data_IF_882887103218
#
_entry.id   IF_882887103218
#
_cell.length_a   1.000
_cell.length_b   1.000
_cell.length_c   1.000
_cell.angle_alpha   90.00
_cell.angle_beta   90.00
_cell.angle_gamma   90.00
#
_symmetry.space_group_name_H-M   'P 1'
#
loop_
_entity.id
_entity.type
_entity.pdbx_description
1 polymer ?
#
# COMPACT_ATOMS: atom_id res chain seq x y z
N UNK A 1 -26.17 -6.82 -2.83
CA UNK A 1 -25.44 -7.97 -2.63
C UNK A 1 -24.29 -7.78 -1.92
N UNK A 2 -24.14 -8.22 -0.91
CA UNK A 2 -22.62 -8.47 0.04
C UNK A 2 -21.64 -6.77 -0.49
N UNK A 3 -22.24 -5.81 0.22
CA UNK A 3 -21.06 -5.11 0.98
C UNK A 3 -20.49 -5.14 1.61
N UNK A 4 -19.09 -6.38 1.84
CA UNK A 4 -18.61 -6.34 2.69
C UNK A 4 -17.91 -5.41 3.87
N UNK A 5 -18.14 -4.99 4.76
CA UNK A 5 -17.29 -4.19 5.94
C UNK A 5 -16.26 -4.76 5.94
N UNK A 6 -15.21 -4.05 5.17
CA UNK A 6 -13.59 -3.46 6.03
C UNK A 6 -13.45 -2.96 7.10
N UNK A 7 -13.24 -3.50 7.86
CA UNK A 7 -13.52 -3.36 9.01
C UNK A 7 -11.33 -3.43 9.53
N UNK A 8 -11.12 -2.40 9.52
CA UNK A 8 -9.86 -2.48 9.57
C UNK A 8 -9.72 -2.00 11.11
N UNK A 9 -9.80 -3.52 11.39
CA UNK A 9 -9.31 -3.87 12.88
C UNK A 9 -7.39 -3.88 13.36
N UNK A 10 -7.40 -2.54 13.89
CA UNK A 10 -6.45 -2.27 14.00
C UNK A 10 -6.79 -3.13 15.49
N UNK A 11 -5.83 -4.38 15.72
CA UNK A 11 -5.75 -4.85 16.84
C UNK A 11 -4.40 -4.87 17.47
N UNK A 12 -4.05 -3.91 18.25
CA UNK A 12 -2.76 -3.52 18.98
C UNK A 12 -2.00 -4.54 20.02
N UNK A 13 -1.29 -5.02 19.36
CA UNK A 13 -0.37 -5.96 20.03
C UNK A 13 0.73 -5.18 20.67
N UNK A 14 0.75 -4.81 22.15
CA UNK A 14 1.59 -4.33 22.94
C UNK A 14 2.44 -5.18 22.76
N UNK A 15 3.71 -4.28 23.00
CA UNK A 15 4.92 -4.91 22.30
C UNK A 15 5.76 -3.85 23.80
N UNK A 16 6.47 -4.20 24.99
CA UNK A 16 7.40 -2.78 25.68
C UNK A 16 8.49 -2.36 24.78
N UNK A 17 9.29 -1.63 25.69
CA UNK A 17 10.35 -1.12 25.40
C UNK A 17 12.06 -1.41 25.74
N UNK A 18 12.83 -1.22 24.99
CA UNK A 18 13.98 -0.78 26.04
C UNK A 18 15.01 0.48 25.07
N UNK A 19 15.44 0.93 25.77
CA UNK A 19 16.96 1.73 25.75
C UNK A 19 18.05 2.18 24.93
N UNK A 20 17.97 3.49 24.45
CA UNK A 20 19.39 3.64 23.61
C UNK A 20 20.32 3.82 24.55
N UNK A 21 21.60 3.13 23.90
CA UNK A 21 22.86 3.62 24.76
C UNK A 21 23.83 3.78 23.10
N UNK A 22 24.57 4.92 23.68
CA UNK A 22 25.31 5.58 22.54
C UNK A 22 26.30 4.82 21.71
N UNK A 23 26.99 5.14 20.44
CA UNK A 23 27.85 4.40 19.70
C UNK A 23 29.17 5.15 19.61
N UNK A 24 30.19 4.19 19.77
CA UNK A 24 31.55 5.06 19.11
C UNK A 24 31.90 4.56 17.79
N UNK A 25 32.40 5.56 16.95
CA UNK A 25 32.84 6.04 15.52
C UNK A 25 34.21 4.95 15.48
N UNK A 26 34.22 4.44 14.95
CA UNK A 26 35.49 3.80 14.35
C UNK A 26 35.62 3.63 12.67
N UNK A 27 36.30 4.59 12.33
CA UNK A 27 37.07 4.56 10.88
C UNK A 27 38.07 3.74 10.65
N UNK A 28 38.30 3.39 9.45
CA UNK A 28 39.31 3.07 8.47
C UNK A 28 38.57 1.71 7.74
N UNK A 29 39.25 1.44 6.70
CA UNK A 29 40.28 1.58 5.33
C UNK A 29 39.83 1.61 4.38
N UNK A 30 40.92 2.14 2.96
CA UNK A 30 40.20 2.35 1.79
C UNK A 30 40.86 0.79 1.21
N UNK A 31 40.01 0.71 -0.10
CA UNK A 31 40.39 -0.45 -0.89
C UNK A 31 39.38 -0.67 -2.41
N UNK A 32 39.72 0.38 -3.39
CA UNK A 32 39.66 -0.05 -4.81
C UNK A 32 38.29 -0.10 -5.62
N UNK A 33 38.08 0.32 -6.84
CA UNK A 33 37.10 0.19 -7.67
C UNK A 33 36.87 -0.62 -8.13
N UNK A 34 35.27 -1.29 -8.02
CA UNK A 34 34.62 -2.07 -8.90
C UNK A 34 33.27 -1.54 -9.54
N UNK A 35 33.23 -1.41 -10.71
CA UNK A 35 32.06 -1.43 -11.79
C UNK A 35 30.88 -0.54 -11.27
N UNK A 36 30.88 0.73 -11.98
CA UNK A 36 29.49 1.42 -11.94
C UNK A 36 27.97 0.71 -12.01
N UNK A 37 27.55 0.02 -10.73
CA UNK A 37 26.40 -0.60 -10.47
C UNK A 37 25.58 0.95 -9.84
N UNK A 38 24.63 1.23 -10.83
CA UNK A 38 23.64 2.11 -10.50
C UNK A 38 23.49 1.99 -9.16
N UNK A 39 23.95 3.32 -8.60
CA UNK A 39 23.71 3.12 -7.01
C UNK A 39 21.82 3.07 -7.22
N UNK A 40 21.49 2.08 -6.40
CA UNK A 40 20.19 1.84 -6.06
C UNK A 40 20.20 3.45 -4.66
N UNK A 41 19.44 3.93 -4.63
CA UNK A 41 19.71 4.85 -3.71
C UNK A 41 19.15 4.36 -2.19
N UNK A 42 19.43 3.83 -1.38
CA UNK A 42 19.06 3.12 -0.35
C UNK A 42 18.95 4.40 0.72
N UNK A 43 17.46 4.86 0.73
CA UNK A 43 16.17 6.01 1.42
C UNK A 43 15.54 5.23 2.22
N UNK A 44 14.57 5.91 2.85
CA UNK A 44 13.59 6.00 3.85
C UNK A 44 12.52 4.82 3.04
N UNK A 45 12.09 3.59 3.31
CA UNK A 45 11.21 2.66 2.79
C UNK A 45 9.45 3.84 2.41
N UNK A 46 9.18 4.73 3.06
CA UNK A 46 8.14 5.65 2.85
C UNK A 46 8.27 6.36 1.41
N UNK A 47 9.39 6.58 1.25
CA UNK A 47 10.29 7.35 -0.16
C UNK A 47 9.13 6.06 -1.67
N UNK A 48 9.50 4.80 -1.19
CA UNK A 48 8.54 3.93 -2.32
C UNK A 48 6.94 4.65 -2.83
N UNK A 49 5.96 5.63 -2.19
CA UNK A 49 4.62 5.96 -1.96
C UNK A 49 4.83 7.20 -2.98
N UNK A 50 6.08 7.39 -3.19
CA UNK A 50 6.01 9.23 -4.42
C UNK A 50 5.52 10.21 -3.87
N UNK A 51 4.83 10.46 -2.47
CA UNK A 51 4.40 11.17 -2.10
C UNK A 51 4.79 12.17 -1.11
N UNK A 52 5.29 13.81 -1.71
CA UNK A 52 5.46 14.70 -0.80
C UNK A 52 4.99 14.77 0.71
N UNK A 53 3.23 14.91 0.41
CA UNK A 53 2.76 14.93 1.56
C UNK A 53 3.24 14.13 2.68
N UNK A 54 3.21 12.71 2.26
CA UNK A 54 3.57 11.55 3.38
C UNK A 54 5.03 12.00 4.00
N UNK A 55 6.19 12.41 3.02
CA UNK A 55 7.25 12.46 3.66
C UNK A 55 7.27 13.64 4.38
N UNK A 56 6.40 14.73 4.30
CA UNK A 56 6.23 16.08 4.96
C UNK A 56 5.85 15.67 5.96
N UNK A 57 4.85 14.36 6.13
CA UNK A 57 4.09 14.19 7.40
C UNK A 57 4.51 13.21 8.32
N UNK A 58 5.34 12.35 7.72
CA UNK A 58 6.50 11.73 8.62
C UNK A 58 7.58 12.46 8.78
N UNK A 59 8.32 13.42 8.05
CA UNK A 59 9.31 14.13 9.14
C UNK A 59 8.93 14.88 10.32
N UNK A 60 7.56 15.82 10.11
CA UNK A 60 7.05 16.20 11.86
C UNK A 60 6.72 14.85 12.50
N UNK A 61 6.19 14.27 12.27
CA UNK A 61 5.66 12.92 12.96
C UNK A 61 7.53 13.14 13.85
N UNK A 62 7.94 12.57 13.00
CA UNK A 62 9.49 11.84 13.47
C UNK A 62 10.35 13.29 14.39
N UNK A 63 10.21 14.04 14.41
CA UNK A 63 10.60 15.79 14.97
C UNK A 63 9.62 15.67 16.45
N UNK A 64 8.69 15.45 16.07
CA UNK A 64 7.40 15.89 17.30
C UNK A 64 8.00 14.59 18.36
N UNK A 65 8.46 13.38 17.90
CA UNK A 65 8.65 12.54 18.32
C UNK A 65 9.84 12.44 19.41
N UNK A 66 10.91 12.79 18.87
CA UNK A 66 12.46 13.65 19.65
C UNK A 66 12.18 14.58 20.39
N UNK A 67 11.50 15.45 20.06
CA UNK A 67 11.15 16.72 21.55
C UNK A 67 10.28 16.47 22.31
N UNK A 68 9.63 15.43 22.63
CA UNK A 68 9.16 14.97 23.52
C UNK A 68 9.23 13.89 24.84
N UNK A 69 10.86 13.10 24.27
CA UNK A 69 11.27 12.62 25.11
C UNK A 69 10.62 10.94 25.64
N UNK A 70 9.58 10.99 24.43
CA UNK A 70 8.70 9.82 24.85
C UNK A 70 9.10 8.74 24.07
N UNK A 71 9.74 7.89 24.71
CA UNK A 71 9.80 6.31 24.07
C UNK A 71 8.78 5.64 23.56
N UNK A 72 8.09 6.40 22.54
CA UNK A 72 6.91 5.60 21.85
C UNK A 72 7.29 4.58 21.47
N UNK A 73 6.92 3.78 21.22
CA UNK A 73 7.29 2.16 21.54
C UNK A 73 6.79 1.52 19.95
N UNK A 74 6.30 2.64 19.03
CA UNK A 74 6.14 2.47 17.56
C UNK A 74 6.66 3.23 16.76
N UNK A 75 7.27 2.96 15.52
CA UNK A 75 7.52 4.25 15.13
C UNK A 75 6.81 4.91 14.37
N UNK A 76 6.98 6.36 14.02
CA UNK A 76 6.20 7.53 14.17
C UNK A 76 5.46 7.02 12.37
N UNK A 77 6.70 6.67 11.91
CA UNK A 77 6.52 6.67 10.10
C UNK A 77 5.24 5.63 9.77
N UNK A 78 5.07 4.73 11.02
CA UNK A 78 4.47 3.42 10.49
C UNK A 78 3.10 3.95 10.88
N UNK A 79 2.74 4.11 11.54
CA UNK A 79 1.46 4.54 12.34
C UNK A 79 1.06 5.71 10.97
N UNK A 80 1.71 7.04 11.10
CA UNK A 80 1.77 7.94 10.36
C UNK A 80 1.55 7.67 8.52
N UNK A 81 2.38 6.27 8.12
CA UNK A 81 2.04 6.01 6.59
C UNK A 81 1.05 5.11 6.74
N UNK A 82 0.18 4.61 7.47
CA UNK A 82 -1.05 3.68 7.68
C UNK A 82 -2.16 4.75 7.56
N UNK A 83 -2.10 5.93 8.46
CA UNK A 83 -3.04 6.50 8.41
C UNK A 83 -3.44 7.75 7.59
N UNK A 84 -2.00 8.35 6.82
CA UNK A 84 -1.89 8.69 5.34
C UNK A 84 -2.78 7.95 4.30
N UNK A 85 -2.26 6.82 4.19
CA UNK A 85 -2.61 6.24 2.84
C UNK A 85 -4.29 5.53 3.24
N UNK A 86 -4.88 5.34 4.70
CA UNK A 86 -6.26 4.98 4.60
C UNK A 86 -6.96 6.06 4.41
N UNK A 87 -6.51 7.44 5.22
CA UNK A 87 -7.09 8.95 4.67
C UNK A 87 -7.53 9.06 3.16
N UNK A 88 -6.28 8.94 2.39
CA UNK A 88 -6.13 8.89 0.90
C UNK A 88 -7.15 7.96 0.36
N UNK A 89 -6.94 6.70 0.41
CA UNK A 89 -7.92 5.93 0.23
C UNK A 89 -9.78 6.00 0.33
N UNK A 90 -10.11 6.86 1.63
CA UNK A 90 -11.42 7.25 2.12
C UNK A 90 -11.83 8.24 1.42
N UNK A 91 -10.87 9.33 1.13
CA UNK A 91 -10.95 10.43 0.10
C UNK A 91 -11.28 10.38 -1.54
N UNK A 92 -10.76 9.35 -1.76
CA UNK A 92 -11.33 9.08 -3.16
C UNK A 92 -12.48 7.91 -3.18
N UNK A 93 -12.16 7.24 -2.74
CA UNK A 93 -13.79 6.56 -2.14
C UNK A 93 -14.98 7.81 -2.33
N UNK A 94 -15.22 8.57 -1.07
CA UNK A 94 -15.83 9.24 -1.39
C UNK A 94 -16.29 10.11 -2.77
N UNK A 95 -15.25 10.64 -3.33
CA UNK A 95 -15.31 11.12 -4.61
C UNK A 95 -16.21 10.32 -5.36
N UNK A 96 -15.54 9.16 -5.90
CA UNK A 96 -16.22 7.37 -6.73
C UNK A 96 -17.69 7.46 -6.29
N UNK A 97 -18.31 7.58 -4.71
CA UNK A 97 -19.44 7.09 -4.40
C UNK A 97 -20.12 8.20 -4.82
N UNK A 98 -19.74 9.64 -4.47
CA UNK A 98 -20.82 10.70 -5.15
C UNK A 98 -20.52 10.71 -6.62
N UNK A 99 -19.77 10.50 -7.06
CA UNK A 99 -19.97 10.40 -9.10
C UNK A 99 -20.82 9.45 -9.21
N UNK A 100 -20.86 8.40 -8.46
CA UNK A 100 -21.77 7.38 -8.49
C UNK A 100 -23.13 7.67 -8.02
N UNK A 101 -23.57 8.37 -7.00
CA UNK A 101 -24.53 8.66 -6.32
C UNK A 101 -25.22 10.02 -7.34
N UNK A 102 -24.56 10.64 -7.69
CA UNK A 102 -25.02 11.78 -8.62
C UNK A 102 -25.43 11.13 -10.10
N UNK A 103 -25.20 10.63 -10.90
CA UNK A 103 -25.29 9.54 -11.71
C UNK A 103 -27.02 8.95 -11.44
N UNK A 104 -27.00 7.96 -10.58
CA UNK A 104 -28.08 7.90 -9.80
C UNK A 104 -29.42 8.38 -9.58
N UNK A 105 -28.72 9.96 -9.20
CA UNK A 105 -30.16 10.79 -9.49
C UNK A 105 -30.10 11.24 -10.24
N UNK A 106 -29.71 11.40 -11.41
CA UNK A 106 -29.52 11.86 -13.02
C UNK A 106 -30.69 10.82 -13.95
N UNK A 107 -30.18 9.24 -13.22
CA UNK A 107 -31.13 8.65 -13.65
C UNK A 107 -32.49 8.98 -13.41
N UNK A 108 -32.88 8.92 -11.82
CA UNK A 108 -34.27 9.03 -11.14
C UNK A 108 -34.66 10.05 -11.75
N UNK A 109 -34.15 10.91 -12.39
CA UNK A 109 -34.91 12.42 -12.92
C UNK A 109 -35.43 12.12 -14.71
N UNK A 110 -34.75 11.09 -15.34
CA UNK A 110 -34.23 10.94 -16.48
C UNK A 110 -36.03 9.71 -16.90
N UNK A 111 -36.04 8.55 -15.80
CA UNK A 111 -37.29 8.08 -15.62
C UNK A 111 -38.28 8.72 -14.82
N UNK A 112 -37.92 9.48 -14.24
CA UNK A 112 -39.65 10.14 -13.35
C UNK A 112 -39.88 11.17 -14.69
N UNK A 113 -39.61 11.44 -15.60
CA UNK A 113 -40.28 12.30 -16.92
C UNK A 113 -40.59 11.81 -17.56
N UNK A 114 -40.39 10.22 -17.67
CA UNK A 114 -41.23 8.73 -18.54
C UNK A 114 -41.82 7.91 -18.07
N UNK A 115 -43.28 8.19 -18.24
CA UNK A 115 -44.20 7.56 -17.47
C UNK A 115 -44.47 5.53 -17.36
N UNK A 116 -43.51 5.65 -18.81
CA UNK A 116 -43.77 4.02 -19.09
C UNK A 116 -42.65 3.23 -18.68
N UNK A 117 -41.79 3.78 -17.45
CA UNK A 117 -40.50 2.57 -17.13
C UNK A 117 -40.74 2.52 -15.91
N UNK A 118 -40.99 0.67 -15.38
CA UNK A 118 -41.49 0.55 -14.40
C UNK A 118 -41.17 0.87 -12.77
N UNK A 119 -42.06 1.14 -12.46
CA UNK A 119 -41.76 1.23 -10.59
C UNK A 119 -40.92 1.18 -9.66
N UNK A 120 -40.42 -0.33 -10.21
CA UNK A 120 -39.03 -1.09 -9.62
C UNK A 120 -37.89 -0.62 -9.93
N UNK A 121 -37.80 0.00 -11.08
CA UNK A 121 -36.36 0.88 -11.45
C UNK A 121 -36.09 1.74 -10.67
N UNK A 122 -37.44 2.30 -10.87
CA UNK A 122 -37.53 3.93 -9.72
C UNK A 122 -37.01 3.55 -8.42
N UNK A 123 -37.58 2.35 -7.72
CA UNK A 123 -37.32 2.01 -6.51
C UNK A 123 -35.58 1.28 -5.98
N UNK A 124 -35.21 0.77 -7.24
CA UNK A 124 -34.03 0.46 -6.81
C UNK A 124 -33.29 1.60 -6.97
N UNK A 125 -33.18 2.67 -8.02
CA UNK A 125 -32.45 3.67 -8.07
C UNK A 125 -32.43 4.25 -6.80
N UNK A 126 -33.57 4.61 -5.55
CA UNK A 126 -33.83 4.89 -4.66
C UNK A 126 -33.34 4.69 -3.76
N UNK A 127 -33.25 2.91 -3.72
CA UNK A 127 -32.10 2.02 -2.89
C UNK A 127 -30.59 2.27 -3.18
N UNK A 128 -30.53 2.49 -4.37
CA UNK A 128 -29.01 2.85 -4.59
C UNK A 128 -28.41 4.15 -4.02
N UNK A 129 -29.31 5.38 -4.50
CA UNK A 129 -29.06 6.20 -3.91
C UNK A 129 -28.51 6.71 -2.23
N UNK A 130 -29.80 5.92 -1.65
CA UNK A 130 -29.72 5.38 -0.13
C UNK A 130 -28.12 4.82 0.34
N UNK A 131 -27.98 3.69 0.03
CA UNK A 131 -26.98 3.04 0.20
C UNK A 131 -25.71 4.09 0.03
N UNK A 132 -25.27 4.25 -0.96
CA UNK A 132 -24.67 5.28 -1.36
C UNK A 132 -24.32 6.37 -0.34
N UNK A 133 -25.25 7.24 0.37
CA UNK A 133 -25.66 7.95 1.02
C UNK A 133 -24.89 7.49 2.58
N UNK A 134 -25.44 6.00 2.91
CA UNK A 134 -25.33 5.85 4.09
C UNK A 134 -24.09 5.30 4.24
N UNK A 135 -23.07 5.15 3.10
CA UNK A 135 -21.67 4.36 2.59
C UNK A 135 -20.92 5.71 2.75
N UNK A 136 -21.26 6.91 2.60
CA UNK A 136 -20.62 8.10 2.50
C UNK A 136 -20.48 8.58 3.85
N UNK A 137 -21.63 8.60 4.47
CA UNK A 137 -21.28 8.82 5.98
C UNK A 137 -20.41 8.04 7.06
N UNK A 138 -20.61 6.70 6.82
CA UNK A 138 -19.65 5.73 7.98
C UNK A 138 -17.64 6.34 7.06
N UNK A 139 -17.71 6.23 5.86
CA UNK A 139 -16.47 6.90 5.31
C UNK A 139 -15.89 8.27 5.73
N UNK A 140 -17.16 9.05 5.80
CA UNK A 140 -16.73 10.33 6.50
C UNK A 140 -16.22 10.36 8.09
N UNK A 141 -17.07 9.37 8.75
CA UNK A 141 -16.63 9.20 9.96
C UNK A 141 -15.18 8.58 10.34
N UNK A 142 -14.89 7.72 9.56
CA UNK A 142 -13.63 6.84 9.61
C UNK A 142 -12.65 8.12 8.95
N UNK A 143 -12.38 8.76 8.25
CA UNK A 143 -12.08 10.05 7.71
C UNK A 143 -11.50 11.06 8.73
N UNK A 144 -12.80 11.38 9.51
CA UNK A 144 -12.39 12.31 11.04
C UNK A 144 -11.11 11.68 12.06
N UNK A 145 -11.59 10.33 11.65
CA UNK A 145 -10.76 9.48 13.02
C UNK A 145 -9.18 9.54 12.50
N UNK A 146 -9.28 9.40 10.94
CA UNK A 146 -7.69 9.15 10.49
C UNK A 146 -7.08 10.86 10.45
N UNK A 147 -7.81 11.64 9.93
CA UNK A 147 -7.63 13.38 10.40
C UNK A 147 -6.89 14.08 11.54
N UNK A 148 -7.86 12.86 12.35
CA UNK A 148 -7.92 13.83 13.83
C UNK A 148 -6.17 13.07 14.36
N UNK A 149 -5.74 11.25 14.09
CA UNK A 149 -4.91 10.72 13.92
C UNK A 149 -3.37 11.73 13.75
N UNK A 150 -3.53 11.68 12.37
CA UNK A 150 -2.81 12.40 11.48
C UNK A 150 -2.28 13.99 12.18
N UNK A 151 -3.26 14.93 12.48
CA UNK A 151 -3.52 16.14 12.92
C UNK A 151 -2.13 16.10 14.68
N UNK A 152 -3.34 15.29 15.64
CA UNK A 152 -2.40 15.18 16.52
C UNK A 152 -0.90 14.46 16.51
N UNK A 153 -0.12 13.91 15.70
CA UNK A 153 1.14 13.57 15.24
C UNK A 153 2.16 14.15 14.14
N UNK A 154 1.36 15.22 13.43
CA UNK A 154 2.07 15.97 12.25
C UNK A 154 2.34 17.25 13.21
N UNK A 155 1.63 17.93 13.79
CA UNK A 155 1.35 19.48 14.28
C UNK A 155 1.03 20.13 13.38
N UNK A 156 0.19 19.85 12.27
CA UNK A 156 -0.64 20.15 11.20
C UNK A 156 -2.48 20.31 12.17
N UNK A 157 -2.67 21.36 11.31
CA UNK A 157 -3.96 21.17 11.86
C UNK A 157 -5.18 20.40 11.03
N UNK A 158 -6.15 19.99 10.78
CA UNK A 158 -7.07 19.52 10.23
C UNK A 158 -7.67 19.95 9.19
N UNK A 159 -7.30 21.01 8.94
CA UNK A 159 -8.12 21.78 7.35
C UNK A 159 -6.47 22.03 6.48
N UNK A 160 -5.49 21.96 7.12
CA UNK A 160 -3.69 21.99 6.72
C UNK A 160 -3.73 20.39 5.49
N UNK A 161 -4.38 19.51 6.71
CA UNK A 161 -3.63 17.85 5.99
C UNK A 161 -5.16 17.94 5.48
N UNK A 162 -6.15 18.05 5.40
CA UNK A 162 -7.32 17.99 4.40
C UNK A 162 -6.75 18.88 2.94
N UNK A 163 -6.31 19.81 3.15
CA UNK A 163 -5.90 20.81 1.52
C UNK A 163 -4.79 20.32 1.07
N UNK A 164 -3.16 19.76 1.90
CA UNK A 164 -2.32 19.06 1.26
C UNK A 164 -3.00 17.73 0.60
N UNK A 165 -4.13 16.66 1.02
CA UNK A 165 -4.19 15.78 0.23
C UNK A 165 -5.28 16.25 -0.44
N UNK A 166 -6.54 17.15 -0.53
CA UNK A 166 -6.86 17.68 -1.81
C UNK A 166 -6.66 17.73 -2.58
N UNK A 167 -5.32 18.15 -3.41
CA UNK A 167 -4.77 18.02 -4.59
C UNK A 167 -4.18 17.05 -5.09
N UNK A 168 -3.89 15.57 -4.02
CA UNK A 168 -3.51 14.09 -4.66
C UNK A 168 -5.13 13.81 -5.02
N UNK A 169 -6.25 13.93 -4.17
CA UNK A 169 -7.50 13.46 -4.35
C UNK A 169 -7.68 13.78 -6.02
N UNK A 170 -8.31 15.30 -6.09
CA UNK A 170 -8.39 16.02 -7.10
C UNK A 170 -7.88 15.54 -8.83
N UNK A 171 -6.35 15.38 -8.43
CA UNK A 171 -5.80 14.57 -9.38
C UNK A 171 -5.96 13.07 -9.28
N UNK A 172 -6.97 12.30 -8.67
CA UNK A 172 -7.34 10.98 -8.16
C UNK A 172 -5.28 10.00 -7.92
N UNK A 173 -4.90 10.53 -7.55
CA UNK A 173 -3.82 9.73 -7.17
C UNK A 173 -4.04 8.65 -6.30
N UNK A 174 -3.76 7.49 -7.40
CA UNK A 174 -3.97 6.43 -5.99
C UNK A 174 -2.70 6.10 -5.34
N UNK A 175 -2.70 5.56 -4.22
CA UNK A 175 -1.98 4.52 -3.32
C UNK A 175 -0.83 4.24 -4.18
N UNK A 176 0.23 4.33 -4.74
CA UNK A 176 1.15 3.22 -5.16
C UNK A 176 2.25 2.92 -4.91
N UNK A 177 2.92 1.97 -4.95
CA UNK A 177 4.38 1.73 -4.72
C UNK A 177 5.45 2.12 -6.15
N UNK A 178 5.97 2.64 -6.16
CA UNK A 178 6.92 2.89 -6.90
C UNK A 178 8.19 1.83 -7.53
N UNK A 179 8.09 0.27 -6.73
CA UNK A 179 8.98 -0.05 -6.68
C UNK A 179 8.75 -1.80 -6.71
N UNK A 180 9.27 -2.57 -7.58
CA UNK A 180 9.43 -3.53 -7.55
C UNK A 180 8.64 -4.22 -6.23
N UNK A 181 7.91 -5.30 -5.87
CA UNK A 181 7.86 -6.15 -4.80
C UNK A 181 8.49 -7.13 -4.73
N UNK A 182 9.09 -7.42 -3.78
CA UNK A 182 10.28 -8.47 -3.17
C UNK A 182 9.84 -9.79 -3.34
N UNK A 183 9.90 -10.41 -3.62
CA UNK A 183 9.42 -12.32 -3.07
C UNK A 183 10.10 -12.68 -2.31
N UNK A 184 11.41 -12.36 -2.21
CA UNK A 184 11.99 -12.96 -0.64
C UNK A 184 12.94 -11.95 -0.09
N UNK A 185 13.14 -12.14 0.80
CA UNK A 185 14.07 -11.06 1.83
C UNK A 185 15.59 -11.52 2.42
N UNK A 186 16.14 -10.84 2.59
CA UNK A 186 17.76 -11.24 3.31
C UNK A 186 17.40 -11.67 4.76
N UNK A 187 17.21 -12.55 5.14
CA UNK A 187 17.74 -12.98 6.90
C UNK A 187 18.34 -11.63 7.52
N UNK A 188 19.11 -11.03 7.05
CA UNK A 188 19.97 -10.61 7.97
C UNK A 188 19.11 -9.03 7.97
N UNK A 189 18.17 -8.93 7.04
CA UNK A 189 17.59 -7.68 7.50
C UNK A 189 16.47 -7.51 9.03
N UNK A 190 16.69 -9.05 9.59
CA UNK A 190 16.02 -9.16 10.92
C UNK A 190 16.61 -8.67 11.84
N UNK A 191 17.82 -8.72 11.46
CA UNK A 191 19.04 -7.72 12.86
C UNK A 191 18.95 -6.11 12.94
N UNK A 192 17.56 -5.67 12.50
CA UNK A 192 16.90 -4.26 12.36
C UNK A 192 15.83 -3.91 13.50
N UNK A 193 15.40 -5.61 14.12
CA UNK A 193 14.48 -5.76 14.95
C UNK A 193 14.63 -5.45 16.14
N UNK A 194 14.06 -4.39 16.77
CA UNK A 194 14.07 -4.07 18.17
C UNK A 194 14.26 -5.65 19.28
N UNK A 195 13.17 -6.30 19.16
CA UNK A 195 13.46 -7.71 19.63
C UNK A 195 14.56 -8.43 19.63
N UNK A 196 14.91 -8.85 18.06
CA UNK A 196 16.69 -9.27 17.88
C UNK A 196 17.49 -8.59 18.70
N UNK A 197 17.52 -7.28 18.70
CA UNK A 197 18.92 -6.22 19.30
C UNK A 197 18.86 -6.80 20.38
N UNK A 198 17.67 -6.46 21.12
CA UNK A 198 17.29 -6.82 22.62
C UNK A 198 18.06 -8.02 23.20
N UNK A 199 17.31 -9.28 22.44
CA UNK A 199 17.95 -10.79 22.84
C UNK A 199 19.47 -10.83 22.91
N UNK A 200 19.82 -10.04 21.75
CA UNK A 200 21.01 -10.22 20.77
C UNK A 200 22.08 -9.42 22.31
N UNK A 201 22.08 -8.29 22.56
CA UNK A 201 22.56 -7.44 24.02
C UNK A 201 22.32 -8.19 25.16
N UNK A 202 21.49 -8.82 25.46
CA UNK A 202 21.12 -9.57 26.52
C UNK A 202 22.08 -10.54 26.90
N UNK A 203 22.60 -11.41 25.99
CA UNK A 203 23.43 -12.49 25.83
C UNK A 203 24.84 -11.99 24.96
N UNK A 204 25.09 -11.30 24.93
CA UNK A 204 26.53 -10.06 24.43
C UNK A 204 26.84 -11.00 22.82
N UNK A 205 25.81 -11.29 21.63
CA UNK A 205 25.95 -12.28 21.00
C UNK A 205 25.92 -10.66 20.08
N UNK A 206 26.57 -10.76 18.80
CA UNK A 206 26.12 -10.12 17.06
C UNK A 206 25.00 -10.54 16.86
N UNK A 207 23.86 -9.37 16.39
CA UNK A 207 22.64 -9.58 16.41
C UNK A 207 22.69 -9.87 14.48
N UNK A 208 23.41 -10.24 13.81
CA UNK A 208 23.84 -10.53 12.75
C UNK A 208 24.20 -11.94 12.69
N UNK A 209 25.03 -12.47 13.92
CA UNK A 209 24.76 -13.97 13.75
C UNK A 209 23.73 -14.93 13.62
N UNK A 210 24.06 -16.03 12.97
CA UNK A 210 23.06 -16.79 12.79
C UNK A 210 21.88 -16.06 11.92
N UNK A 211 21.89 -14.86 10.92
CA UNK A 211 21.03 -14.54 9.75
C UNK A 211 21.16 -14.77 8.84
N UNK A 212 21.51 -16.40 8.22
CA UNK A 212 22.04 -16.63 7.21
C UNK A 212 20.76 -16.81 6.22
N UNK A 213 20.91 -16.43 4.72
CA UNK A 213 19.95 -17.00 3.85
C UNK A 213 18.74 -15.97 3.35
N UNK A 214 17.60 -16.52 3.03
CA UNK A 214 16.46 -15.76 2.46
C UNK A 214 15.27 -16.28 3.46
N UNK A 215 14.32 -14.86 3.32
CA UNK A 215 12.65 -15.34 3.78
C UNK A 215 12.44 -15.14 2.49
N UNK A 216 11.51 -16.04 2.56
CA UNK A 216 10.19 -16.23 1.13
C UNK A 216 9.27 -16.21 1.20
N UNK A 217 7.80 -16.44 0.49
CA UNK A 217 6.63 -15.92 1.01
C UNK A 217 6.25 -17.51 1.24
N UNK A 218 6.66 -18.38 0.71
CA UNK A 218 6.71 -19.88 0.46
C UNK A 218 7.23 -20.83 1.83
N UNK A 219 7.81 -19.77 2.94
CA UNK A 219 8.60 -20.76 3.79
C UNK A 219 7.40 -20.92 4.75
N UNK A 220 7.53 -22.36 5.12
CA UNK A 220 6.54 -22.77 5.56
C UNK A 220 6.36 -22.71 7.45
N UNK A 221 5.75 -22.20 7.81
CA UNK A 221 6.17 -22.08 9.43
C UNK A 221 5.65 -23.58 10.10
N UNK A 222 5.68 -24.30 9.75
CA UNK A 222 4.79 -25.99 9.88
C UNK A 222 6.48 -26.71 10.45
N UNK A 223 6.63 -27.38 11.51
CA UNK A 223 7.54 -27.88 12.12
C UNK A 223 8.82 -28.30 11.16
N UNK A 224 9.21 -28.77 10.20
CA UNK A 224 10.06 -28.48 9.87
C UNK A 224 11.43 -27.08 9.06
N UNK A 225 10.91 -26.17 9.71
CA UNK A 225 12.27 -25.03 9.19
C UNK A 225 13.32 -25.43 9.90
N UNK A 226 14.21 -25.78 8.72
CA UNK A 226 15.68 -26.20 8.94
C UNK A 226 16.05 -25.57 10.11
N UNK A 227 16.60 -27.06 11.34
CA UNK A 227 17.10 -26.41 12.40
C UNK A 227 18.77 -25.64 11.65
N UNK A 228 18.50 -24.01 12.27
CA UNK A 228 19.98 -23.66 11.62
C UNK A 228 20.83 -24.50 13.33
N UNK A 229 21.28 -24.63 12.85
CA UNK A 229 22.21 -25.83 13.98
C UNK A 229 22.76 -24.39 15.15
N UNK A 230 21.98 -23.90 15.36
CA UNK A 230 22.53 -22.87 16.55
C UNK A 230 21.69 -23.19 17.62
N UNK A 231 22.62 -25.02 17.78
CA UNK A 231 22.39 -25.20 19.17
C UNK A 231 23.67 -24.11 19.92
N UNK A 232 22.96 -23.15 20.20
CA UNK A 232 23.66 -22.30 21.61
C UNK A 232 23.17 -22.79 22.45
N UNK A 233 23.59 -23.45 23.62
CA UNK A 233 23.14 -24.05 24.75
C UNK A 233 23.36 -22.43 25.55
N UNK A 234 22.10 -22.50 25.98
CA UNK A 234 22.04 -21.14 26.92
C UNK A 234 21.68 -19.60 26.46
N UNK A 235 21.30 -19.71 25.52
CA UNK A 235 20.56 -18.45 24.36
C UNK A 235 19.48 -18.43 23.92
N UNK A 236 17.94 -19.01 24.85
CA UNK A 236 16.82 -19.71 24.33
C UNK A 236 15.79 -18.25 23.54
N UNK A 237 16.16 -17.24 23.67
CA UNK A 237 15.32 -16.11 23.53
C UNK A 237 16.20 -15.42 21.84
N UNK A 238 16.86 -15.72 21.71
CA UNK A 238 17.56 -15.06 20.68
C UNK A 238 16.88 -16.03 19.71
N UNK A 239 17.40 -17.60 19.50
CA UNK A 239 16.63 -18.06 18.42
C UNK A 239 15.19 -18.23 18.37
N UNK A 240 14.34 -17.85 19.56
CA UNK A 240 13.44 -17.53 19.44
C UNK A 240 12.37 -16.43 18.84
N UNK A 241 13.29 -15.61 19.18
CA UNK A 241 13.06 -14.02 18.18
C UNK A 241 13.51 -13.78 16.62
N UNK A 242 14.40 -14.92 16.72
CA UNK A 242 14.77 -14.68 15.15
C UNK A 242 13.68 -15.89 14.75
N UNK A 243 13.30 -17.18 14.99
CA UNK A 243 12.19 -17.79 14.54
C UNK A 243 10.78 -16.92 14.19
N UNK A 244 10.32 -16.21 15.18
CA UNK A 244 9.37 -15.24 15.55
C UNK A 244 9.37 -14.06 14.09
N UNK A 245 10.43 -13.37 14.36
CA UNK A 245 10.59 -12.89 12.90
C UNK A 245 10.61 -12.79 11.78
N UNK A 246 11.41 -14.26 11.34
CA UNK A 246 11.02 -14.99 9.70
C UNK A 246 9.73 -15.40 9.95
N UNK A 247 9.27 -15.75 10.84
CA UNK A 247 7.81 -16.34 10.51
C UNK A 247 6.38 -15.07 10.23
N UNK A 248 6.65 -13.71 10.69
CA UNK A 248 6.00 -12.59 10.84
C UNK A 248 6.40 -11.84 9.43
N UNK A 249 7.69 -11.56 9.05
CA UNK A 249 8.31 -11.55 7.66
C UNK A 249 7.74 -12.33 6.65
N UNK A 250 7.59 -13.31 6.45
CA UNK A 250 7.02 -14.57 5.75
C UNK A 250 5.61 -14.25 5.43
N UNK A 251 4.91 -13.92 6.36
CA UNK A 251 2.98 -13.64 6.45
C UNK A 251 3.25 -12.23 6.11
N UNK A 252 3.92 -11.34 6.16
CA UNK A 252 3.91 -10.20 5.60
C UNK A 252 4.03 -10.25 4.23
N UNK A 253 4.98 -10.75 3.72
CA UNK A 253 5.29 -11.20 2.02
C UNK A 253 4.45 -12.52 1.46
N UNK A 254 3.51 -13.13 2.11
CA UNK A 254 2.70 -13.79 1.24
C UNK A 254 1.51 -12.48 1.63
N UNK A 255 1.18 -12.30 2.22
CA UNK A 255 -0.06 -10.61 2.58
C UNK A 255 0.45 -9.95 1.39
N UNK A 256 1.41 -9.84 0.59
CA UNK A 256 1.96 -8.17 0.08
C UNK A 256 1.64 -9.02 -1.15
N UNK A 257 1.88 -10.00 -1.66
CA UNK A 257 1.90 -10.64 -2.28
C UNK A 257 0.37 -10.87 -2.88
N UNK A 258 -0.48 -11.79 -1.96
CA UNK A 258 -2.25 -11.57 -2.04
C UNK A 258 -2.81 -10.44 -2.61
N UNK A 259 -2.37 -9.07 -2.23
CA UNK A 259 -3.00 -8.01 -2.15
C UNK A 259 -2.39 -7.19 -3.90
N UNK A 260 -1.43 -7.65 -3.96
CA UNK A 260 -0.81 -7.21 -5.45
C UNK A 260 -1.26 -7.76 -6.44
N UNK A 261 -1.86 -9.40 -6.09
CA UNK A 261 -2.71 -9.94 -6.74
C UNK A 261 -4.02 -8.85 -7.26
N UNK A 262 -4.97 -9.25 -6.42
CA UNK A 262 -6.11 -8.12 -6.17
C UNK A 262 -5.42 -7.09 -6.30
N UNK A 263 -4.92 -5.93 -6.65
CA UNK A 263 -4.54 -5.15 -6.97
C UNK A 263 -4.27 -4.81 -8.64
N UNK A 264 -3.87 -5.97 -9.16
CA UNK A 264 -3.97 -6.51 -10.62
C UNK A 264 -5.14 -6.52 -11.27
N UNK A 265 -5.81 -7.47 -10.43
CA UNK A 265 -7.22 -7.94 -11.05
C UNK A 265 -8.29 -6.36 -11.24
N UNK A 266 -8.37 -5.31 -10.08
CA UNK A 266 -8.77 -4.43 -9.73
C UNK A 266 -8.21 -3.47 -11.20
N UNK A 267 -7.03 -3.37 -11.42
CA UNK A 267 -6.53 -2.50 -12.85
C UNK A 267 -7.32 -3.15 -14.16
N UNK A 268 -7.46 -4.46 -13.90
CA UNK A 268 -7.76 -4.90 -15.27
C UNK A 268 -9.60 -4.54 -15.30
N UNK A 269 -10.33 -4.45 -14.30
CA UNK A 269 -12.17 -4.37 -14.34
C UNK A 269 -12.04 -3.03 -14.37
N UNK A 270 -10.91 -2.12 -14.09
CA UNK A 270 -10.92 -0.72 -14.07
C UNK A 270 -10.89 -0.31 -15.97
N UNK A 271 -9.89 -0.85 -16.42
CA UNK A 271 -9.25 -0.78 -17.53
C UNK A 271 -11.07 -1.40 -18.52
N UNK A 272 -11.11 -2.93 -18.48
CA UNK A 272 -12.89 -2.87 -19.05
C UNK A 272 -13.93 -2.24 -18.98
N UNK A 273 -14.29 -1.83 -17.71
CA UNK A 273 -15.46 -0.79 -17.45
C UNK A 273 -15.06 0.75 -18.23
N UNK A 274 -13.76 0.97 -18.67
CA UNK A 274 -13.56 2.37 -19.12
C UNK A 274 -13.60 1.80 -20.75
N UNK A 275 -13.60 0.85 -21.30
CA UNK A 275 -13.94 1.03 -22.72
C UNK A 275 -14.98 0.49 -22.55
N UNK A 276 -16.04 0.10 -21.57
CA UNK A 276 -17.91 -0.30 -21.48
C UNK A 276 -18.45 1.34 -21.90
N UNK A 277 -17.18 2.09 -20.83
CA UNK A 277 -18.17 3.46 -20.71
C UNK A 277 -18.14 4.21 -22.14
N UNK A 278 -16.76 4.18 -22.93
CA UNK A 278 -16.45 4.85 -23.97
C UNK A 278 -17.18 4.32 -25.57
N UNK A 279 -17.72 3.02 -25.37
CA UNK A 279 -18.13 2.34 -25.98
C UNK A 279 -19.64 2.66 -25.58
N UNK A 280 -20.19 2.57 -24.53
CA UNK A 280 -21.71 3.48 -24.13
C UNK A 280 -21.69 4.72 -25.07
N UNK A 281 -20.85 6.00 -24.39
CA UNK A 281 -21.22 6.85 -25.08
C UNK A 281 -20.95 7.15 -26.70
N UNK A 282 -20.10 6.32 -27.09
CA UNK A 282 -20.03 6.27 -28.70
C UNK A 282 -21.18 5.78 -29.28
N UNK A 283 -22.29 5.02 -28.66
CA UNK A 283 -23.70 4.30 -29.28
C UNK A 283 -24.70 5.39 -29.05
N UNK A 284 -24.51 6.22 -27.56
CA UNK A 284 -25.19 7.16 -27.39
C UNK A 284 -25.56 8.05 -28.62
N UNK A 285 -24.35 8.56 -29.16
CA UNK A 285 -24.09 9.46 -29.84
C UNK A 285 -24.85 9.21 -31.29
N UNK A 286 -24.48 7.60 -31.28
CA UNK A 286 -25.80 7.20 -32.69
C UNK A 286 -26.82 7.10 -32.74
N UNK A 287 -27.38 7.34 -31.59
CA UNK A 287 -28.88 7.08 -31.26
C UNK A 287 -29.66 5.35 -30.93
N UNK A 288 -28.51 5.31 -30.57
CA UNK A 288 -28.16 3.33 -30.75
C UNK A 288 -27.83 3.25 -28.63
N UNK A 289 -28.05 3.69 -27.98
CA UNK A 289 -28.04 3.71 -26.53
C UNK A 289 -28.81 5.29 -26.17
N UNK A 290 -29.43 4.64 -24.96
CA UNK A 290 -30.51 5.63 -23.67
C UNK A 290 -29.00 6.41 -22.96
N UNK A 291 -29.32 7.95 -22.28
CA UNK A 291 -28.62 8.19 -21.28
C UNK A 291 -28.68 7.82 -20.16
N UNK A 292 -29.87 6.96 -19.80
CA UNK A 292 -29.85 6.01 -18.66
C UNK A 292 -28.89 5.04 -18.62
N UNK A 293 -28.59 4.28 -19.97
CA UNK A 293 -27.66 3.18 -20.07
C UNK A 293 -26.42 3.57 -19.65
N UNK A 294 -26.07 4.84 -20.64
CA UNK A 294 -24.87 5.35 -20.06
C UNK A 294 -24.51 5.62 -18.82
N UNK A 295 -25.51 6.26 -17.82
CA UNK A 295 -24.79 6.59 -16.62
C UNK A 295 -24.68 5.03 -15.56
N UNK A 296 -25.26 4.09 -16.68
CA UNK A 296 -25.38 2.67 -15.56
C UNK A 296 -23.94 2.46 -16.07
N UNK A 297 -23.31 2.75 -16.94
CA UNK A 297 -21.97 1.58 -17.34
C UNK A 297 -21.08 3.23 -17.02
N UNK A 298 -21.57 4.53 -16.27
CA UNK A 298 -20.73 5.39 -15.57
C UNK A 298 -20.45 5.23 -14.24
N UNK A 299 -21.22 4.36 -13.64
CA UNK A 299 -21.65 3.84 -12.20
C UNK A 299 -20.77 2.62 -12.15
N UNK A 300 -20.74 1.92 -12.73
CA UNK A 300 -20.17 0.96 -13.04
C UNK A 300 -18.91 1.11 -13.15
N UNK A 301 -18.23 2.14 -13.79
CA UNK A 301 -16.71 2.71 -14.03
C UNK A 301 -16.51 3.41 -12.27
N UNK A 302 -16.75 4.19 -12.02
CA UNK A 302 -17.03 4.53 -10.34
C UNK A 302 -16.58 3.25 -8.93
N UNK A 303 -17.65 2.49 -9.79
CA UNK A 303 -17.21 1.67 -8.35
C UNK A 303 -16.16 0.97 -8.54
N UNK A 304 -15.84 0.59 -9.63
CA UNK A 304 -14.30 -0.38 -10.25
C UNK A 304 -13.31 0.95 -9.82
N UNK A 305 -13.27 2.11 -10.12
CA UNK A 305 -12.13 2.63 -9.43
C UNK A 305 -12.31 3.02 -8.20
N UNK A 306 -13.27 2.94 -7.20
CA UNK A 306 -13.66 2.83 -5.81
C UNK A 306 -12.57 1.39 -4.95
N UNK A 307 -13.41 0.26 -5.75
CA UNK A 307 -12.86 -1.05 -5.50
C UNK A 307 -10.73 -0.84 -5.82
N UNK A 308 -10.30 -0.23 -7.35
CA UNK A 308 -9.06 -0.31 -7.11
C UNK A 308 -8.62 0.61 -6.30
N UNK A 309 -9.19 2.03 -5.89
CA UNK A 309 -8.08 2.75 -4.82
C UNK A 309 -8.38 1.82 -3.50
N UNK A 310 -9.43 0.49 -3.08
CA UNK A 310 -9.05 0.27 -1.92
C UNK A 310 -8.36 -1.04 -1.82
N UNK A 311 -8.30 -1.50 -2.95
CA UNK A 311 -7.02 -2.59 -3.88
C UNK A 311 -5.52 -2.24 -2.80
N UNK A 312 -5.40 -1.04 -3.87
CA UNK A 312 -3.83 -0.36 -4.34
C UNK A 312 -3.81 0.55 -2.30
N UNK A 313 -4.60 1.00 -1.67
CA UNK A 313 -4.45 1.30 -0.23
C UNK A 313 -4.30 -0.10 0.64
N UNK A 314 -4.56 -1.20 0.19
CA UNK A 314 -4.94 -2.92 1.22
C UNK A 314 -3.06 -3.24 0.74
N UNK A 315 -2.60 -3.26 -0.60
CA UNK A 315 -1.21 -3.57 -1.43
C UNK A 315 -0.45 -2.09 -0.66
N UNK A 316 -0.35 -1.13 -0.10
CA UNK A 316 0.20 0.07 0.50
C UNK A 316 0.57 -0.55 2.23
N UNK A 317 -1.00 -0.47 2.96
CA UNK A 317 -0.84 -1.37 3.96
C UNK A 317 0.00 -2.64 3.96
N UNK A 318 -0.51 -3.71 2.98
CA UNK A 318 0.56 -4.75 3.16
C UNK A 318 2.22 -4.16 2.86
N UNK A 319 2.60 -3.50 2.36
CA UNK A 319 3.72 -2.46 2.43
C UNK A 319 4.89 -2.10 3.50
N UNK A 320 3.98 -1.63 4.12
CA UNK A 320 3.81 -0.76 5.45
C UNK A 320 3.46 -1.98 6.70
N UNK A 321 2.97 -2.99 6.21
CA UNK A 321 3.51 -3.74 7.96
C UNK A 321 4.43 -5.00 7.18
N UNK A 322 4.93 -5.10 6.27
CA UNK A 322 6.22 -5.55 5.48
C UNK A 322 7.75 -4.86 6.57
N UNK A 323 7.27 -4.02 6.38
CA UNK A 323 8.64 -2.86 6.84
C UNK A 323 8.44 -2.33 8.37
N UNK A 324 7.61 -3.02 8.36
CA UNK A 324 7.35 -2.81 10.13
C UNK A 324 7.79 -3.81 10.91
N UNK A 325 7.80 -5.47 10.18
CA UNK A 325 8.02 -6.88 10.35
C UNK A 325 9.42 -6.71 10.59
N UNK A 326 10.20 -6.15 9.75
CA UNK A 326 11.79 -6.03 9.37
C UNK A 326 12.33 -4.68 10.48
N UNK A 327 11.73 -4.17 11.44
CA UNK A 327 12.08 -3.26 11.96
C UNK A 327 12.11 -2.12 11.15
N UNK A 328 11.13 -1.03 11.59
CA UNK A 328 10.78 0.62 10.71
C UNK A 328 12.02 1.00 10.16
N UNK A 329 13.13 1.08 10.87
CA UNK A 329 14.13 1.96 10.31
C UNK A 329 15.09 1.07 9.48
N UNK A 330 14.77 0.00 9.17
CA UNK A 330 15.63 -0.72 7.96
C UNK A 330 15.73 0.25 6.30
N UNK A 331 16.76 0.86 6.24
CA UNK A 331 16.76 1.38 4.49
C UNK A 331 16.87 0.25 4.11
N UNK A 332 15.84 -0.02 3.13
CA UNK A 332 15.26 -0.50 2.23
C UNK A 332 16.01 -0.35 0.50
N UNK A 333 16.94 -1.37 0.46
CA UNK A 333 18.26 -1.51 -0.68
C UNK A 333 17.82 -2.55 -1.67
N UNK A 334 16.25 -1.10 -2.01
CA UNK A 334 15.61 -2.31 -3.49
C UNK A 334 16.61 -2.41 -4.61
N UNK A 335 17.08 -3.67 -4.56
CA UNK A 335 17.69 -4.05 -6.27
C UNK A 335 16.37 -4.06 -7.25
N UNK A 336 17.30 -2.54 -8.17
CA UNK A 336 15.96 -2.81 -9.86
C UNK A 336 16.19 -4.37 -9.57
N UNK A 337 14.87 -4.95 -10.78
CA UNK A 337 15.21 -6.53 -11.24
C UNK A 337 16.43 -6.15 -12.45
N UNK A 338 17.39 -7.20 -11.98
CA UNK A 338 17.94 -7.19 -13.45
C UNK A 338 17.44 -7.52 -14.63
N UNK A 339 17.37 -6.01 -15.52
CA UNK A 339 16.99 -6.31 -16.94
C UNK A 339 17.50 -7.41 -17.51
N UNK A 340 17.01 -8.68 -18.48
CA UNK A 340 17.82 -9.44 -19.05
C UNK A 340 17.99 -8.87 -19.87
N UNK A 341 19.67 -9.22 -19.80
CA UNK A 341 20.57 -8.99 -20.79
C UNK A 341 19.91 -9.16 -22.10
N UNK A 342 19.68 -7.68 -23.07
CA UNK A 342 19.14 -7.41 -24.03
C UNK A 342 20.13 -7.70 -25.47
N UNK A 343 21.14 -8.41 -25.13
CA UNK A 343 22.26 -9.05 -25.58
C UNK A 343 22.27 -9.90 -26.52
N UNK A 344 20.59 -10.47 -26.70
CA UNK A 344 20.38 -11.68 -27.48
C UNK A 344 19.38 -11.33 -28.85
N UNK A 345 18.86 -10.23 -28.94
CA UNK A 345 18.12 -9.54 -29.81
C UNK A 345 19.18 -9.27 -31.27
N UNK A 346 19.83 -10.48 -31.53
CA UNK A 346 20.50 -10.01 -32.95
C UNK A 346 20.09 -9.69 -34.44
N UNK A 347 19.82 -8.48 -34.61
CA UNK A 347 18.60 -7.34 -35.38
C UNK A 347 18.44 -8.47 -36.94
N UNK A 348 17.38 -9.14 -37.24
CA UNK A 348 16.89 -9.45 -37.92
C UNK A 348 17.25 -8.61 -39.38
N UNK A 349 17.51 -8.54 -40.66
CA UNK A 349 17.61 -7.20 -41.90
C UNK A 349 16.01 -7.35 -42.15
N UNK A 350 15.78 -5.92 -42.30
CA UNK A 350 14.61 -5.59 -42.69
C UNK A 350 14.70 -6.01 -44.29
N UNK A 351 14.23 -6.66 -45.05
CA UNK A 351 13.64 -6.79 -45.99
C UNK A 351 12.66 -6.04 -46.95
N UNK A 352 13.16 -4.93 -47.26
CA UNK A 352 13.12 -3.61 -48.00
C UNK A 352 11.88 -4.44 -49.36
N UNK A 353 10.64 -4.62 -49.26
CA UNK A 353 9.41 -4.90 -50.18
C UNK A 353 9.02 -3.75 -50.64
N UNK A 354 8.90 -3.38 -51.72
CA UNK A 354 7.90 -2.77 -52.71
C UNK A 354 7.40 -3.28 -53.04
N UNK A 355 6.07 -2.37 -53.02
CA UNK A 355 4.92 -3.53 -53.89
C UNK A 355 3.93 -1.87 -54.36
N UNK A 356 4.28 -1.26 -54.87
CA UNK A 356 3.23 -0.57 -55.66
C UNK A 356 1.90 -1.13 -55.60
N UNK A 357 0.69 -0.40 -55.60
CA UNK A 357 -0.48 -0.23 -56.40
C UNK A 357 -1.45 0.42 -55.50
#
# INVERSE_FOLDING_TARGET
MLIGALGIACAGSGVSASHAMARPSLTHGAGQPAASASRASAGPWWLAFESETLNTLVAEASRGAASNGRLDMQAPEVGVSAAYVGLLVQMLSLTYIDSARAAARRQLQLVSASPALHDDFREELKHREADATSSMKKIDAQRDVQLAFLAARSRLSAEALQKAIADEVAARKQPRLALPLPQALPAALLANRDDIQLAAALYGIDPQAGLAGTIDAAEDTGEGGQEADTDLPGYPLFPEAVAQGRAEVAEALRKLQATSDAAAVANRRVRDAKVSFEQAKTRMSRGEMSEVQVLEEYQALMLELQRLAMSNGNLAIGWIALMASLGSRTPVVLHAPHAPDAAGLRARPRMAGALSF
#
